data_IF_727545306078
#
_entry.id   IF_727545306078
#
_cell.length_a   1.000
_cell.length_b   1.000
_cell.length_c   1.000
_cell.angle_alpha   90.00
_cell.angle_beta   90.00
_cell.angle_gamma   90.00
#
_symmetry.space_group_name_H-M   'P 1'
#
loop_
_entity.id
_entity.type
_entity.pdbx_description
1 polymer ?
#
# COMPACT_ATOMS: atom_id res chain seq x y z
N UNK A 1 -7.42 -18.51 -8.34
CA UNK A 1 -5.55 -18.88 -8.47
C UNK A 1 -4.54 -17.94 -8.20
N UNK A 2 -3.29 -18.53 -8.16
CA UNK A 2 -2.46 -17.91 -7.40
C UNK A 2 -1.07 -18.96 -8.24
N UNK A 3 -0.44 -17.98 -9.51
CA UNK A 3 -0.84 -17.07 -9.31
C UNK A 3 -1.60 -16.76 -10.88
N UNK A 4 -2.18 -15.56 -11.11
CA UNK A 4 -3.20 -15.10 -11.94
C UNK A 4 -2.94 -15.90 -13.48
N UNK A 5 -4.45 -16.36 -13.68
CA UNK A 5 -4.19 -17.35 -14.41
C UNK A 5 -4.14 -15.92 -16.00
N UNK A 6 -4.41 -14.63 -16.06
CA UNK A 6 -4.52 -13.59 -17.02
C UNK A 6 -2.84 -13.74 -17.19
N UNK A 7 -2.14 -13.20 -16.43
CA UNK A 7 -0.90 -12.96 -16.38
C UNK A 7 -0.18 -14.02 -16.72
N UNK A 8 -0.31 -15.45 -16.54
CA UNK A 8 -0.05 -16.64 -17.30
C UNK A 8 0.06 -16.68 -18.49
N UNK A 9 -0.98 -16.36 -19.23
CA UNK A 9 -1.43 -16.57 -20.48
C UNK A 9 -0.70 -15.13 -21.46
N UNK A 10 -0.33 -13.94 -20.60
CA UNK A 10 0.14 -12.91 -21.20
C UNK A 10 1.33 -12.30 -20.54
N UNK A 11 2.63 -12.69 -21.35
CA UNK A 11 3.57 -12.17 -21.36
C UNK A 11 3.90 -10.59 -20.56
N UNK A 12 2.73 -9.65 -21.75
CA UNK A 12 3.40 -8.45 -21.85
C UNK A 12 2.38 -8.11 -20.37
N UNK A 13 1.32 -8.47 -20.23
CA UNK A 13 1.18 -8.16 -18.56
C UNK A 13 1.25 -7.78 -17.27
N UNK A 14 1.65 -6.26 -17.54
CA UNK A 14 2.50 -5.66 -16.05
C UNK A 14 2.10 -5.80 -14.83
N UNK A 15 1.41 -6.99 -14.74
CA UNK A 15 0.66 -7.09 -13.67
C UNK A 15 1.26 -7.95 -12.54
N UNK A 16 2.42 -8.58 -13.71
CA UNK A 16 3.61 -9.83 -13.31
C UNK A 16 4.60 -8.84 -12.03
N UNK A 17 4.85 -7.87 -12.75
CA UNK A 17 5.96 -6.52 -12.05
C UNK A 17 5.16 -6.39 -10.59
N UNK A 18 4.34 -6.27 -10.86
CA UNK A 18 3.24 -5.69 -9.75
C UNK A 18 2.87 -6.69 -8.59
N UNK A 19 2.79 -7.92 -9.36
CA UNK A 19 2.80 -9.10 -8.03
C UNK A 19 3.94 -9.85 -7.55
N UNK A 20 5.07 -9.41 -8.72
CA UNK A 20 6.36 -9.53 -8.04
C UNK A 20 7.04 -9.00 -6.48
N UNK A 21 7.00 -7.65 -7.23
CA UNK A 21 7.25 -6.39 -6.26
C UNK A 21 6.63 -6.57 -5.09
N UNK A 22 5.05 -6.58 -4.65
CA UNK A 22 4.29 -6.66 -3.70
C UNK A 22 4.57 -8.30 -2.84
N UNK A 23 4.21 -9.30 -3.41
CA UNK A 23 4.81 -10.51 -2.79
C UNK A 23 5.91 -10.97 -2.54
N UNK A 24 6.84 -10.49 -3.03
CA UNK A 24 7.73 -11.50 -3.15
C UNK A 24 9.32 -10.11 -2.50
N UNK A 25 9.10 -9.51 -2.99
CA UNK A 25 10.29 -7.64 -3.23
C UNK A 25 10.12 -6.41 -1.90
N UNK A 26 8.95 -6.09 -2.24
CA UNK A 26 8.98 -4.94 -1.20
C UNK A 26 8.08 -5.43 0.36
N UNK A 27 8.80 -4.78 1.40
CA UNK A 27 8.44 -4.26 2.59
C UNK A 27 8.05 -3.52 2.98
N UNK A 28 7.72 -2.08 2.14
CA UNK A 28 7.30 -0.78 2.13
C UNK A 28 6.28 -0.57 1.17
N UNK A 29 5.42 -0.51 0.32
CA UNK A 29 5.03 -0.09 -0.70
C UNK A 29 3.57 1.46 -0.30
N UNK A 30 4.85 2.19 -1.40
CA UNK A 30 3.98 3.52 -1.50
C UNK A 30 2.96 3.36 -2.90
N UNK A 31 2.03 3.92 -2.49
CA UNK A 31 0.83 3.99 -3.30
C UNK A 31 0.05 5.48 -3.69
N UNK A 32 0.48 6.17 -4.74
CA UNK A 32 0.08 7.30 -5.42
C UNK A 32 -1.38 7.43 -6.12
N UNK A 33 -2.50 7.96 -6.19
CA UNK A 33 -3.11 7.92 -7.01
C UNK A 33 -3.84 9.57 -7.23
N UNK A 34 -4.50 10.10 -8.30
CA UNK A 34 -5.51 11.00 -8.35
C UNK A 34 -6.56 10.60 -8.00
N UNK A 35 -7.22 11.82 -7.59
CA UNK A 35 -8.78 11.47 -7.21
C UNK A 35 -9.32 12.27 -8.32
N UNK A 36 -10.32 11.49 -8.62
CA UNK A 36 -11.52 11.35 -9.71
C UNK A 36 -12.90 10.82 -9.48
N UNK A 37 -13.62 12.18 -10.10
CA UNK A 37 -14.50 12.23 -9.82
C UNK A 37 -15.32 11.86 -8.07
N UNK A 38 -14.41 12.05 -7.13
CA UNK A 38 -14.54 11.87 -5.65
C UNK A 38 -13.73 10.58 -5.57
N UNK A 39 -13.31 9.73 -6.29
CA UNK A 39 -12.55 8.84 -5.82
C UNK A 39 -11.22 8.24 -6.82
N UNK A 40 -10.18 7.34 -6.48
CA UNK A 40 -8.97 6.92 -6.89
C UNK A 40 -9.39 7.04 -8.30
N UNK A 41 -8.00 7.07 -8.74
CA UNK A 41 -7.78 6.54 -10.49
C UNK A 41 -8.47 5.26 -11.03
N UNK A 42 -9.13 4.94 -12.10
CA UNK A 42 -9.18 3.94 -13.03
C UNK A 42 -7.98 3.19 -12.79
N UNK A 43 -7.03 3.48 -12.88
CA UNK A 43 -5.93 2.57 -12.56
C UNK A 43 -5.66 2.11 -11.55
N UNK A 44 -5.60 2.55 -10.54
CA UNK A 44 -5.71 2.02 -9.09
C UNK A 44 -6.71 1.15 -8.93
N UNK A 45 -7.81 1.22 -9.42
CA UNK A 45 -9.05 0.03 -9.33
C UNK A 45 -8.88 -0.93 -10.31
N UNK A 46 -8.44 -0.67 -11.46
CA UNK A 46 -7.78 -2.30 -12.02
C UNK A 46 -6.45 -2.71 -11.52
N UNK A 47 -5.44 -2.21 -10.89
CA UNK A 47 -4.74 -2.74 -9.96
C UNK A 47 -5.48 -3.28 -9.06
N UNK A 48 -5.89 -2.83 -8.10
CA UNK A 48 -6.76 -3.10 -7.04
C UNK A 48 -7.60 -4.71 -7.38
N UNK A 49 -8.92 -4.39 -8.42
CA UNK A 49 -9.26 -5.75 -9.15
C UNK A 49 -8.52 -7.10 -9.48
N UNK A 50 -7.46 -6.76 -9.71
CA UNK A 50 -6.41 -7.80 -9.90
C UNK A 50 -5.67 -8.61 -9.29
N UNK A 51 -5.81 -7.47 -7.95
CA UNK A 51 -4.73 -7.93 -6.54
C UNK A 51 -6.04 -9.10 -5.97
N UNK A 52 -7.44 -9.44 -6.37
CA UNK A 52 -8.28 -10.25 -6.20
C UNK A 52 -7.41 -11.74 -5.82
N UNK A 53 -6.72 -12.02 -6.86
CA UNK A 53 -5.68 -13.07 -6.89
C UNK A 53 -5.12 -13.81 -5.47
N UNK A 54 -4.85 -12.42 -5.11
CA UNK A 54 -3.91 -12.11 -3.65
C UNK A 54 -4.92 -12.67 -2.57
N UNK A 55 -6.13 -12.07 -2.45
CA UNK A 55 -7.12 -12.23 -1.64
C UNK A 55 -7.62 -13.56 -1.70
N UNK A 56 -7.95 -14.30 -2.89
CA UNK A 56 -8.23 -15.60 -3.04
C UNK A 56 -7.30 -16.60 -2.06
N UNK A 57 -5.94 -16.13 -1.55
CA UNK A 57 -4.76 -16.70 -0.98
C UNK A 57 -5.29 -16.89 0.24
N UNK A 58 -5.99 -15.87 1.15
CA UNK A 58 -6.38 -15.57 2.35
C UNK A 58 -7.70 -16.14 2.64
N UNK A 59 -8.85 -16.38 1.72
CA UNK A 59 -10.31 -17.03 1.67
C UNK A 59 -10.15 -18.38 1.31
N UNK A 60 -9.24 -19.07 0.41
CA UNK A 60 -9.44 -20.19 0.09
C UNK A 60 -8.33 -20.98 0.29
N UNK A 61 -7.17 -20.64 0.90
CA UNK A 61 -5.88 -21.04 1.51
C UNK A 61 -5.34 -20.98 2.62
N UNK A 62 -6.38 -19.60 3.28
CA UNK A 62 -5.55 -19.02 4.95
C UNK A 62 -4.14 -18.59 4.67
N UNK A 63 -3.79 -18.62 3.65
CA UNK A 63 -2.30 -17.76 3.17
C UNK A 63 -2.24 -16.68 3.19
N UNK A 64 -1.84 -15.41 3.91
CA UNK A 64 -1.45 -14.09 4.03
C UNK A 64 -0.39 -14.00 3.26
N UNK A 65 -0.26 -13.45 2.11
CA UNK A 65 0.71 -13.59 1.24
C UNK A 65 1.55 -11.69 1.79
N UNK A 66 0.31 -11.21 1.83
CA UNK A 66 1.41 -9.48 2.16
C UNK A 66 1.28 -9.24 3.34
N UNK A 67 1.76 -10.33 4.40
CA UNK A 67 1.68 -10.51 5.78
C UNK A 67 3.13 -9.56 6.45
N UNK A 68 3.25 -9.16 7.30
CA UNK A 68 3.94 -7.91 7.77
C UNK A 68 4.64 -7.47 6.77
N UNK A 69 4.03 -6.54 5.90
CA UNK A 69 4.25 -5.48 4.89
C UNK A 69 3.57 -4.33 5.13
N UNK A 70 4.13 -3.25 4.91
CA UNK A 70 3.68 -1.88 5.21
C UNK A 70 3.29 -0.71 3.33
N UNK A 71 1.69 -0.35 3.82
CA UNK A 71 1.64 0.81 3.21
C UNK A 71 1.36 1.89 3.61
N UNK A 72 1.97 2.66 2.28
CA UNK A 72 1.14 4.65 2.60
C UNK A 72 0.98 4.92 1.74
N UNK A 73 0.12 6.03 1.37
CA UNK A 73 -0.80 6.19 0.30
C UNK A 73 -0.14 8.34 0.05
N UNK A 74 0.24 8.34 -1.04
CA UNK A 74 0.08 9.69 -1.71
C UNK A 74 -1.18 9.86 -2.66
N UNK A 75 -1.97 10.88 -2.06
CA UNK A 75 -3.06 11.03 -2.89
C UNK A 75 -3.39 12.72 -3.21
N UNK A 76 -3.18 12.95 -4.73
CA UNK A 76 -3.66 14.40 -5.18
C UNK A 76 -4.64 14.49 -5.89
N UNK A 77 -5.43 15.56 -5.71
CA UNK A 77 -6.83 15.54 -6.62
C UNK A 77 -7.17 17.53 -6.37
N UNK A 78 -8.29 17.84 -7.29
CA UNK A 78 -8.58 19.06 -7.53
C UNK A 78 -9.76 19.06 -6.38
N UNK A 79 -10.31 18.30 -6.47
CA UNK A 79 -12.31 18.08 -5.68
C UNK A 79 -11.34 17.74 -4.38
N UNK A 80 -12.50 17.90 -3.18
CA UNK A 80 -12.26 17.05 -1.88
C UNK A 80 -12.56 15.38 -2.10
N UNK A 81 -12.67 15.04 -1.25
CA UNK A 81 -13.32 13.65 -0.38
C UNK A 81 -11.73 12.70 -0.24
N UNK A 82 -10.97 13.40 0.04
CA UNK A 82 -9.67 12.43 0.39
C UNK A 82 -9.84 11.50 1.34
N UNK A 83 -9.97 12.11 2.50
CA UNK A 83 -10.38 11.06 3.62
C UNK A 83 -11.15 9.98 3.30
N UNK A 84 -12.15 10.06 2.56
CA UNK A 84 -13.14 8.88 2.04
C UNK A 84 -12.27 8.01 1.04
N UNK A 85 -11.53 8.68 0.07
CA UNK A 85 -10.81 7.85 -0.89
C UNK A 85 -9.47 7.09 -0.03
N UNK A 86 -8.78 8.18 1.16
CA UNK A 86 -7.60 6.97 1.99
C UNK A 86 -8.15 6.08 2.78
N UNK A 87 -9.67 6.19 3.41
CA UNK A 87 -9.85 5.12 4.12
C UNK A 87 -10.36 3.56 3.10
N UNK A 88 -11.02 4.21 2.32
CA UNK A 88 -11.11 2.75 1.12
C UNK A 88 -10.01 2.32 0.72
N UNK A 89 -8.90 3.20 0.35
CA UNK A 89 -7.48 2.42 0.08
C UNK A 89 -6.71 1.51 1.45
N UNK A 90 -7.13 2.31 2.58
CA UNK A 90 -6.52 1.66 3.67
C UNK A 90 -7.59 0.54 4.43
N UNK A 91 -8.81 0.42 3.83
CA UNK A 91 -9.59 -0.64 4.22
C UNK A 91 -9.53 -2.20 2.92
N UNK A 92 -9.18 -1.71 1.51
CA UNK A 92 -8.79 -2.62 0.88
C UNK A 92 -7.03 -3.43 1.00
N UNK A 93 -5.89 -2.28 1.48
CA UNK A 93 -5.02 -3.17 1.66
C UNK A 93 -4.74 -3.50 2.77
N UNK A 94 -5.78 -3.50 3.93
CA UNK A 94 -5.99 -4.07 4.89
C UNK A 94 -6.51 -5.24 5.20
N UNK A 95 -7.24 -5.76 3.96
CA UNK A 95 -7.82 -6.70 4.07
C UNK A 95 -6.84 -7.42 3.22
N UNK A 96 -5.70 -7.42 2.20
CA UNK A 96 -5.03 -8.27 1.50
C UNK A 96 -3.75 -8.60 2.83
N UNK A 97 -4.16 -7.81 4.27
CA UNK A 97 -2.54 -8.03 5.43
C UNK A 97 -1.84 -6.99 5.24
N UNK A 98 -1.61 -6.10 4.80
CA UNK A 98 -0.99 -5.11 5.18
C UNK A 98 -0.88 -4.06 6.16
N UNK A 99 0.32 -3.39 6.92
CA UNK A 99 -0.23 -2.63 7.59
C UNK A 99 -0.08 -1.24 7.55
N UNK A 100 -0.27 -0.36 8.36
CA UNK A 100 0.02 1.22 8.11
C UNK A 100 0.06 1.86 9.57
N UNK A 101 1.71 3.13 9.34
CA UNK A 101 2.02 3.48 10.26
C UNK A 101 0.69 4.65 10.82
N UNK A 102 1.17 5.16 11.84
CA UNK A 102 0.40 6.80 12.28
C UNK A 102 0.11 7.34 10.92
N UNK A 103 -0.93 8.22 10.87
CA UNK A 103 -1.43 8.91 9.25
C UNK A 103 -0.29 8.79 8.05
N UNK A 104 -1.09 7.63 7.82
CA UNK A 104 -0.25 6.46 6.53
C UNK A 104 -0.61 7.16 5.28
N UNK A 105 -1.27 8.56 5.31
CA UNK A 105 -1.03 9.17 4.40
C UNK A 105 -0.82 10.77 4.03
N UNK A 106 -0.33 11.24 2.73
CA UNK A 106 -0.34 12.54 2.52
C UNK A 106 -0.94 12.97 1.33
N UNK A 107 -1.65 13.83 1.33
CA UNK A 107 -2.90 14.50 0.69
C UNK A 107 -2.78 15.74 0.48
N UNK A 108 -2.65 16.04 -1.04
CA UNK A 108 -3.06 17.46 -1.55
C UNK A 108 -4.23 17.71 -2.24
N UNK A 109 -5.21 18.48 -2.03
CA UNK A 109 -6.51 18.27 -2.73
C UNK A 109 -6.41 20.06 -2.87
N UNK A 110 -6.78 20.85 -4.08
CA UNK A 110 -6.82 22.05 -4.31
C UNK A 110 -7.50 22.55 -5.26
N UNK A 111 -8.03 23.70 -5.42
CA UNK A 111 -8.65 23.99 -6.73
C UNK A 111 -9.80 23.51 -7.27
N UNK A 112 -10.95 24.80 -7.13
CA UNK A 112 -12.15 24.08 -7.26
C UNK A 112 -12.43 25.14 -8.80
N UNK A 113 -11.33 26.37 -8.74
CA UNK A 113 -11.47 26.92 -10.74
C UNK A 113 -10.04 26.42 -11.44
N UNK A 114 -10.35 26.82 -12.55
CA UNK A 114 -9.81 26.45 -13.71
C UNK A 114 -8.61 27.00 -13.32
N UNK A 115 -8.16 28.14 -12.90
CA UNK A 115 -6.91 28.87 -12.13
C UNK A 115 -5.60 27.97 -11.47
N UNK A 116 -7.09 27.50 -10.64
CA UNK A 116 -6.44 26.03 -9.70
C UNK A 116 -6.01 25.29 -10.40
N UNK A 117 -6.53 24.59 -11.20
CA UNK A 117 -5.98 23.52 -11.90
C UNK A 117 -5.10 23.62 -12.51
N UNK A 118 -4.77 24.45 -13.40
CA UNK A 118 -3.46 25.04 -14.57
C UNK A 118 -2.43 25.23 -13.39
N UNK A 119 -2.62 25.55 -12.79
CA UNK A 119 -1.19 25.57 -11.51
C UNK A 119 -0.88 24.32 -10.40
N UNK A 120 -2.17 23.95 -10.40
CA UNK A 120 -1.61 22.94 -9.58
C UNK A 120 -0.29 21.87 -9.42
N UNK A 121 -0.01 21.65 -10.50
CA UNK A 121 1.09 20.54 -11.42
C UNK A 121 2.85 21.44 -10.67
N UNK A 122 2.93 23.27 -10.70
CA UNK A 122 3.67 23.43 -10.46
C UNK A 122 3.77 24.22 -8.96
N UNK A 123 2.78 24.15 -8.54
CA UNK A 123 2.45 24.20 -6.94
C UNK A 123 3.07 22.93 -6.25
N UNK A 124 2.43 21.97 -6.61
CA UNK A 124 2.54 20.48 -5.80
C UNK A 124 4.51 20.11 -5.87
N UNK A 125 5.12 20.40 -7.53
CA UNK A 125 6.59 20.41 -7.68
C UNK A 125 7.56 21.18 -6.51
N UNK A 126 6.68 22.67 -6.10
CA UNK A 126 7.84 23.55 -5.77
C UNK A 126 7.37 23.84 -4.19
N UNK A 127 6.53 22.69 -3.34
CA UNK A 127 6.16 22.91 -2.09
C UNK A 127 6.50 22.11 -1.46
N UNK A 128 7.40 22.88 -0.51
CA UNK A 128 8.59 21.92 0.35
C UNK A 128 7.79 21.12 1.54
N UNK A 129 6.59 21.68 2.00
CA UNK A 129 5.66 20.69 3.07
C UNK A 129 5.58 19.77 2.33
N UNK A 130 4.97 19.48 1.09
CA UNK A 130 4.32 18.48 0.70
C UNK A 130 5.62 17.61 0.50
N UNK A 131 7.20 17.68 0.20
CA UNK A 131 8.06 16.99 0.23
C UNK A 131 8.39 16.44 1.62
N UNK A 132 8.36 17.49 2.07
CA UNK A 132 8.51 16.99 3.98
C UNK A 132 7.68 16.06 4.51
N UNK A 133 6.43 16.35 4.01
CA UNK A 133 4.95 15.14 4.34
C UNK A 133 5.69 14.09 3.59
N UNK A 134 5.85 13.48 2.62
CA UNK A 134 5.85 12.72 1.96
C UNK A 134 7.33 11.62 2.09
N UNK A 135 8.28 12.74 2.68
CA UNK A 135 9.39 12.22 3.39
C UNK A 135 8.99 11.71 4.59
N UNK A 136 8.84 11.99 5.33
CA UNK A 136 8.17 11.83 6.90
C UNK A 136 7.03 10.50 6.75
N UNK A 137 6.29 10.57 5.82
CA UNK A 137 5.28 8.96 5.59
C UNK A 137 6.63 8.04 5.21
N UNK A 138 7.31 8.14 4.11
CA UNK A 138 8.60 7.42 3.97
C UNK A 138 8.93 6.70 4.96
N UNK A 139 9.43 7.71 5.89
CA UNK A 139 10.00 7.26 7.32
C UNK A 139 8.96 6.64 8.23
N UNK A 140 8.22 6.80 8.48
CA UNK A 140 7.18 6.36 9.43
C UNK A 140 6.64 4.86 9.03
N UNK A 141 6.47 4.73 7.44
CA UNK A 141 6.46 3.46 6.58
C UNK A 141 8.07 2.60 7.26
N UNK A 142 8.90 2.85 7.11
CA UNK A 142 10.26 2.07 7.30
C UNK A 142 10.66 1.88 8.16
N UNK A 143 10.14 2.34 9.50
CA UNK A 143 10.10 2.49 11.07
C UNK A 143 9.07 1.10 11.18
N UNK A 144 8.11 1.49 11.21
CA UNK A 144 6.69 0.30 11.10
C UNK A 144 7.63 -0.73 10.44
N UNK A 145 7.85 -0.86 9.28
CA UNK A 145 8.41 -1.94 8.60
C UNK A 145 9.77 -3.08 9.52
N UNK A 146 10.48 -2.10 9.43
CA UNK A 146 11.83 -2.76 10.62
C UNK A 146 11.31 -3.27 11.97
N UNK A 147 10.34 -2.62 12.85
CA UNK A 147 9.32 -3.35 14.26
C UNK A 147 9.10 -4.25 13.70
N UNK A 148 8.32 -4.92 12.54
CA UNK A 148 7.84 -5.87 12.39
C UNK A 148 9.29 -7.42 12.07
N UNK A 149 9.96 -6.52 11.01
CA UNK A 149 10.80 -7.81 11.24
C UNK A 149 11.67 -8.48 12.23
N UNK A 150 12.05 -7.09 12.93
CA UNK A 150 12.67 -7.64 14.38
C UNK A 150 11.61 -8.72 15.35
N UNK A 151 10.16 -8.32 15.28
CA UNK A 151 9.29 -9.05 15.51
C UNK A 151 8.97 -10.41 15.46
N UNK A 152 8.77 -11.04 13.84
CA UNK A 152 9.64 -11.79 13.45
C UNK A 152 10.21 -13.02 13.70
N UNK A 153 11.44 -12.15 14.01
CA UNK A 153 12.64 -12.52 14.03
C UNK A 153 13.23 -13.25 15.29
N UNK A 154 12.63 -11.95 16.14
CA UNK A 154 12.48 -12.43 18.24
C UNK A 154 11.41 -13.55 18.20
N UNK A 155 10.43 -13.64 17.53
CA UNK A 155 9.79 -15.30 17.84
C UNK A 155 10.06 -16.23 17.80
N UNK A 156 10.97 -16.35 16.63
CA UNK A 156 11.41 -18.21 16.30
C UNK A 156 12.45 -18.40 17.34
N UNK A 157 13.06 -17.09 18.02
CA UNK A 157 14.26 -17.70 19.57
C UNK A 157 13.69 -17.84 20.82
N UNK A 158 12.05 -17.68 20.77
CA UNK A 158 11.17 -18.14 22.00
C UNK A 158 10.83 -20.00 22.20
N UNK A 159 10.92 -19.74 20.50
CA UNK A 159 10.15 -21.62 20.61
C UNK A 159 11.17 -22.30 20.91
N UNK A 160 12.38 -22.41 21.31
CA UNK A 160 13.80 -23.15 21.54
C UNK A 160 13.97 -23.58 22.57
N UNK A 161 12.99 -23.46 24.05
CA UNK A 161 13.20 -23.35 24.78
C UNK A 161 12.26 -23.98 26.00
N UNK A 162 11.33 -25.36 25.31
CA UNK A 162 10.59 -25.95 26.52
C UNK A 162 10.40 -27.43 25.95
N UNK A 163 11.71 -28.20 26.44
CA UNK A 163 11.86 -29.78 26.29
C UNK A 163 13.05 -29.88 27.06
N UNK A 164 13.48 -29.78 28.25
CA UNK A 164 14.19 -30.62 29.36
C UNK A 164 13.95 -30.45 30.87
N UNK A 165 13.30 -31.32 31.18
CA UNK A 165 13.64 -30.98 32.90
C UNK A 165 11.90 -31.44 32.95
N UNK A 166 11.74 -32.93 33.43
CA UNK A 166 11.55 -33.45 34.81
C UNK A 166 11.32 -35.39 34.44
N UNK A 167 11.08 -35.71 34.99
CA UNK A 167 11.11 -36.50 36.53
C UNK A 167 9.66 -37.47 36.47
#
# INVERSE_FOLDING_TARGET
TWPCSISQMDPSDGMHDVYDALVYWADVVLIATPIRWGVASSLYFKMAERLNTVQNQITLRSRVMLKDKVAGFVITGGQDNIQAVAGQMMLFFGELGLQFPPFPFIAHSRGWSAEDMEHNVDYVKRSAELSEGARALAERCLELAARLQASASGSFSRGGRKASGAH
#
